data_IF_492093366191
#
_entry.id   IF_492093366191
#
_cell.length_a   1.000
_cell.length_b   1.000
_cell.length_c   1.000
_cell.angle_alpha   90.00
_cell.angle_beta   90.00
_cell.angle_gamma   90.00
#
_symmetry.space_group_name_H-M   'P 1'
#
loop_
_entity.id
_entity.type
_entity.pdbx_description
1 polymer ?
#
# COMPACT_ATOMS: atom_id res chain seq x y z
N UNK A 1 -31.39 10.83 29.68
CA UNK A 1 -30.26 12.34 29.54
C UNK A 1 -29.32 12.06 29.54
N UNK A 2 -27.83 12.63 28.71
CA UNK A 2 -27.06 13.07 28.82
C UNK A 2 -26.05 13.80 29.82
N UNK A 3 -24.75 12.83 30.32
CA UNK A 3 -23.70 13.26 31.15
C UNK A 3 -22.59 12.38 30.78
N UNK A 4 -21.49 12.62 31.15
CA UNK A 4 -20.22 13.73 30.70
C UNK A 4 -19.23 12.98 30.45
N UNK A 5 -18.52 12.98 29.16
CA UNK A 5 -17.44 12.60 28.97
C UNK A 5 -16.47 13.87 29.62
N UNK A 6 -15.38 13.53 29.98
CA UNK A 6 -13.84 13.87 30.50
C UNK A 6 -13.69 13.05 31.28
N UNK A 7 -12.45 12.97 31.57
CA UNK A 7 -10.55 12.70 30.77
C UNK A 7 -9.53 11.67 31.73
N UNK A 8 -8.30 11.48 30.90
CA UNK A 8 -7.51 11.00 30.93
C UNK A 8 -6.77 10.47 29.21
N UNK A 9 -6.11 11.50 29.13
CA UNK A 9 -4.83 12.03 28.90
C UNK A 9 -3.83 10.93 28.77
N UNK A 10 -3.30 10.80 27.45
CA UNK A 10 -1.79 10.30 27.21
C UNK A 10 -1.57 10.68 25.54
N UNK A 11 -1.41 11.69 25.58
CA UNK A 11 -1.02 12.32 24.48
C UNK A 11 0.34 12.96 24.53
N UNK A 12 1.24 11.80 24.20
CA UNK A 12 2.59 12.12 24.12
C UNK A 12 3.03 12.08 22.52
N UNK A 13 2.59 13.88 22.26
CA UNK A 13 3.88 14.26 21.27
C UNK A 13 4.13 14.10 20.09
N UNK A 14 3.51 13.88 18.77
CA UNK A 14 4.30 14.02 17.55
C UNK A 14 3.50 15.34 17.09
N UNK A 15 4.86 16.84 17.32
CA UNK A 15 5.11 17.79 16.49
C UNK A 15 4.51 18.69 16.21
N UNK A 16 4.35 19.64 16.56
CA UNK A 16 4.06 21.00 15.72
C UNK A 16 4.99 21.68 15.91
N UNK A 17 6.21 22.63 15.11
CA UNK A 17 6.32 23.63 15.13
C UNK A 17 5.82 25.00 15.13
N UNK A 18 6.33 26.09 15.70
CA UNK A 18 6.10 27.53 15.84
C UNK A 18 5.06 28.09 16.61
N UNK A 19 5.89 28.86 17.45
CA UNK A 19 4.95 30.31 17.57
C UNK A 19 6.28 31.06 18.59
N UNK A 20 6.45 32.36 17.69
CA UNK A 20 7.54 33.42 17.83
C UNK A 20 8.16 34.15 19.32
N UNK A 21 9.37 34.33 19.95
CA UNK A 21 9.95 35.75 20.34
C UNK A 21 9.93 35.39 21.54
N UNK A 22 11.05 35.84 22.94
CA UNK A 22 12.02 37.21 22.25
C UNK A 22 13.40 36.69 23.05
N UNK A 23 14.44 37.23 22.80
CA UNK A 23 16.07 37.33 23.61
C UNK A 23 16.78 36.71 23.05
N UNK A 24 17.65 36.88 22.39
CA UNK A 24 19.48 35.97 22.32
C UNK A 24 19.83 36.54 21.33
N UNK A 25 20.33 37.91 21.30
CA UNK A 25 21.31 37.92 20.35
C UNK A 25 21.54 37.46 18.95
N UNK A 26 21.29 38.67 17.86
CA UNK A 26 21.55 38.71 16.48
C UNK A 26 23.14 38.28 16.11
N UNK A 27 23.26 37.17 16.08
CA UNK A 27 24.41 36.88 15.26
C UNK A 27 24.05 36.34 13.57
N UNK A 28 24.48 36.68 13.09
CA UNK A 28 24.82 36.78 11.71
C UNK A 28 24.96 35.58 11.17
N UNK A 29 23.79 34.53 11.05
CA UNK A 29 24.13 33.19 11.06
C UNK A 29 23.54 32.86 9.59
N UNK A 30 24.79 33.08 8.43
CA UNK A 30 24.67 32.15 7.16
C UNK A 30 23.45 31.63 6.99
N UNK A 31 23.30 31.84 5.78
CA UNK A 31 21.90 30.73 5.57
C UNK A 31 22.58 29.23 5.55
N UNK A 32 21.23 28.76 5.57
CA UNK A 32 22.36 26.97 6.14
C UNK A 32 22.16 26.35 4.23
N UNK A 33 23.49 26.30 4.03
CA UNK A 33 23.99 25.77 2.49
C UNK A 33 23.72 24.08 2.96
N UNK A 34 22.82 24.09 2.09
CA UNK A 34 22.22 22.29 2.02
C UNK A 34 23.39 21.85 1.25
N UNK A 35 24.20 21.16 3.00
CA UNK A 35 25.52 20.09 2.94
C UNK A 35 24.70 18.78 2.66
N UNK A 36 24.84 17.83 1.74
CA UNK A 36 24.90 16.66 1.54
C UNK A 36 25.19 16.44 2.15
N UNK A 37 24.67 15.59 3.87
CA UNK A 37 24.82 14.68 4.76
C UNK A 37 25.39 13.55 4.10
N UNK A 38 26.53 13.12 4.70
CA UNK A 38 26.93 11.44 3.94
C UNK A 38 25.94 10.55 4.75
N UNK A 39 25.58 9.02 4.22
CA UNK A 39 24.50 8.72 5.23
C UNK A 39 24.98 8.36 5.86
N UNK A 40 25.19 7.64 7.45
CA UNK A 40 25.61 6.88 7.77
C UNK A 40 25.59 5.36 7.68
N UNK A 41 26.55 4.41 8.32
CA UNK A 41 26.44 2.84 7.86
C UNK A 41 25.11 2.61 8.03
N UNK A 42 24.91 2.71 9.39
CA UNK A 42 23.64 2.19 9.47
C UNK A 42 22.30 2.66 8.89
N UNK A 43 21.83 4.14 8.66
CA UNK A 43 20.92 4.29 7.04
C UNK A 43 21.22 3.47 6.10
N UNK A 44 22.34 3.68 5.45
CA UNK A 44 22.52 2.79 4.18
C UNK A 44 22.28 1.33 4.58
N UNK A 45 22.82 0.91 5.24
CA UNK A 45 22.03 -1.04 5.81
C UNK A 45 21.16 -1.44 6.14
N UNK A 46 20.05 0.03 6.93
CA UNK A 46 19.11 0.14 6.84
C UNK A 46 18.07 -0.09 5.33
N UNK A 47 18.75 0.85 4.44
CA UNK A 47 18.30 0.87 3.25
C UNK A 47 17.77 -0.08 2.24
N UNK A 48 19.25 -0.55 2.39
CA UNK A 48 19.82 -1.74 1.41
C UNK A 48 18.58 -2.84 1.64
N UNK A 49 18.54 -3.27 3.45
CA UNK A 49 17.29 -4.18 3.73
C UNK A 49 16.22 -3.90 3.61
N UNK A 50 15.75 -2.10 3.58
CA UNK A 50 14.09 -2.20 3.15
C UNK A 50 14.15 -2.46 1.29
N UNK A 51 15.24 -2.41 0.68
CA UNK A 51 15.30 -2.98 -0.58
C UNK A 51 14.93 -3.77 -0.53
N UNK A 52 15.80 -4.47 -0.24
CA UNK A 52 15.44 -6.45 -0.56
C UNK A 52 14.34 -6.82 -0.11
N UNK A 53 13.67 -6.22 1.27
CA UNK A 53 12.62 -6.73 1.33
C UNK A 53 11.34 -6.15 0.39
N UNK A 54 11.24 -4.71 -0.24
CA UNK A 54 10.84 -4.40 -1.63
C UNK A 54 10.60 -5.32 -2.49
N UNK A 55 12.06 -5.59 -3.35
CA UNK A 55 12.41 -6.92 -4.44
C UNK A 55 11.58 -8.01 -3.72
N UNK A 56 11.90 -8.53 -2.84
CA UNK A 56 11.04 -9.86 -2.43
C UNK A 56 9.37 -9.92 -2.70
N UNK A 57 8.91 -8.44 -2.09
CA UNK A 57 7.64 -8.63 -1.97
C UNK A 57 7.10 -8.35 -3.24
N UNK A 58 7.85 -7.62 -4.41
CA UNK A 58 7.42 -6.98 -5.78
C UNK A 58 7.55 -8.57 -6.17
N UNK A 59 8.94 -9.31 -6.38
CA UNK A 59 8.54 -10.50 -6.91
C UNK A 59 7.12 -11.62 -6.72
N UNK A 60 6.76 -11.73 -5.66
CA UNK A 60 5.97 -12.07 -4.90
C UNK A 60 4.61 -12.28 -5.62
N UNK A 61 4.62 -10.55 -4.95
CA UNK A 61 3.41 -10.07 -6.26
C UNK A 61 3.19 -10.18 -7.42
N UNK A 62 4.44 -10.58 -8.34
CA UNK A 62 4.20 -10.61 -9.76
C UNK A 62 4.10 -12.08 -9.84
N UNK A 63 4.59 -12.63 -9.21
CA UNK A 63 4.08 -14.27 -9.32
C UNK A 63 2.10 -14.33 -9.45
N UNK A 64 1.70 -13.76 -8.29
CA UNK A 64 0.74 -13.63 -7.80
C UNK A 64 -0.30 -13.17 -9.02
N UNK A 65 0.07 -11.88 -9.65
CA UNK A 65 -0.57 -11.28 -10.54
C UNK A 65 -0.81 -12.31 -12.09
N UNK A 66 0.55 -13.11 -12.12
CA UNK A 66 0.56 -14.21 -12.99
C UNK A 66 -0.41 -15.19 -13.40
N UNK A 67 -0.18 -15.70 -11.72
CA UNK A 67 -1.38 -16.80 -11.14
C UNK A 67 -2.67 -16.60 -11.48
N UNK A 68 -3.17 -15.15 -11.20
CA UNK A 68 -4.69 -14.58 -11.26
C UNK A 68 -4.96 -14.44 -12.53
N UNK A 69 -4.04 -13.94 -13.01
CA UNK A 69 -4.21 -13.79 -14.81
C UNK A 69 -4.46 -14.95 -15.33
N UNK A 70 -4.05 -16.22 -14.90
CA UNK A 70 -3.99 -17.55 -15.69
C UNK A 70 -5.41 -18.21 -14.95
N UNK A 71 -5.42 -18.22 -13.97
CA UNK A 71 -7.15 -18.39 -13.15
C UNK A 71 -8.01 -17.53 -13.87
N UNK A 72 -8.20 -16.26 -14.04
CA UNK A 72 -9.27 -15.71 -14.93
C UNK A 72 -9.37 -16.01 -16.03
N UNK A 73 -8.36 -15.98 -17.23
CA UNK A 73 -8.10 -16.43 -18.36
C UNK A 73 -9.22 -18.13 -18.58
N UNK A 74 -8.89 -19.12 -17.83
CA UNK A 74 -9.17 -20.51 -17.59
C UNK A 74 -10.84 -20.18 -17.04
N UNK A 75 -11.00 -19.47 -16.39
CA UNK A 75 -12.45 -19.01 -15.86
C UNK A 75 -13.25 -18.14 -17.19
N UNK A 76 -12.69 -17.64 -17.82
CA UNK A 76 -13.17 -16.65 -18.79
C UNK A 76 -13.86 -17.93 -20.09
N UNK A 77 -12.58 -18.91 -20.31
CA UNK A 77 -13.03 -19.46 -21.09
C UNK A 77 -14.42 -20.47 -20.61
N UNK A 78 -14.12 -20.99 -19.61
CA UNK A 78 -15.53 -21.52 -18.98
C UNK A 78 -16.90 -20.99 -18.59
N UNK A 79 -16.85 -19.88 -18.97
CA UNK A 79 -17.85 -19.02 -18.85
C UNK A 79 -18.33 -18.71 -20.06
N UNK A 80 -17.79 -18.61 -21.32
CA UNK A 80 -17.60 -18.58 -22.38
C UNK A 80 -18.49 -19.95 -22.97
N UNK A 81 -17.89 -21.02 -22.46
CA UNK A 81 -18.89 -22.37 -22.49
C UNK A 81 -19.75 -22.31 -22.27
N UNK A 82 -20.14 -22.14 -20.58
CA UNK A 82 -21.14 -21.93 -19.84
C UNK A 82 -22.62 -21.20 -20.71
N UNK A 83 -21.90 -20.04 -21.14
CA UNK A 83 -23.23 -19.49 -21.53
C UNK A 83 -23.80 -19.95 -23.30
N UNK A 84 -22.72 -20.53 -24.42
CA UNK A 84 -22.66 -20.80 -25.28
C UNK A 84 -23.79 -22.27 -25.08
N UNK A 85 -23.43 -22.84 -23.83
CA UNK A 85 -24.38 -24.48 -23.67
C UNK A 85 -26.26 -23.85 -23.17
N UNK A 86 -26.23 -22.70 -22.76
CA UNK A 86 -27.01 -22.16 -21.72
C UNK A 86 -28.24 -22.17 -22.74
N UNK A 87 -29.36 -22.26 -22.29
CA UNK A 87 -30.51 -22.08 -23.24
C UNK A 87 -31.62 -21.18 -22.77
N UNK A 88 -31.29 -20.89 -21.38
CA UNK A 88 -31.86 -20.21 -20.76
C UNK A 88 -30.92 -18.72 -20.45
N UNK A 89 -32.03 -17.71 -20.04
CA UNK A 89 -31.52 -16.01 -19.70
C UNK A 89 -31.04 -16.75 -18.27
N UNK A 90 -31.49 -17.24 -17.35
CA UNK A 90 -31.17 -17.51 -16.28
C UNK A 90 -29.55 -18.16 -16.14
N UNK A 91 -29.55 -19.02 -16.62
CA UNK A 91 -28.05 -19.73 -16.72
C UNK A 91 -26.78 -19.11 -17.11
N UNK A 92 -27.57 -18.29 -17.88
CA UNK A 92 -26.28 -17.41 -18.42
C UNK A 92 -26.22 -16.00 -17.61
N UNK A 93 -27.03 -15.55 -16.69
CA UNK A 93 -26.45 -14.46 -15.39
C UNK A 93 -26.12 -15.32 -14.29
N UNK A 94 -26.02 -16.54 -14.10
CA UNK A 94 -25.56 -17.48 -13.25
C UNK A 94 -24.14 -17.84 -13.58
N UNK A 95 -23.69 -18.16 -15.07
CA UNK A 95 -22.40 -18.09 -15.12
C UNK A 95 -21.62 -16.68 -15.22
N UNK A 96 -21.71 -15.12 -15.79
CA UNK A 96 -21.59 -14.08 -15.07
C UNK A 96 -21.55 -14.37 -14.00
N UNK A 97 -22.38 -14.06 -13.28
CA UNK A 97 -21.88 -14.23 -11.57
C UNK A 97 -20.52 -15.04 -11.42
N UNK A 98 -21.15 -16.19 -11.27
CA UNK A 98 -19.71 -17.17 -11.45
C UNK A 98 -18.60 -16.64 -11.46
N UNK A 99 -18.41 -16.08 -12.61
CA UNK A 99 -17.14 -15.41 -12.88
C UNK A 99 -16.92 -14.10 -12.43
N UNK A 100 -17.44 -13.43 -12.32
CA UNK A 100 -17.70 -12.48 -11.23
C UNK A 100 -17.16 -12.85 -9.57
N UNK A 101 -17.43 -13.75 -9.56
CA UNK A 101 -16.94 -14.16 -8.05
C UNK A 101 -15.31 -14.72 -8.18
N UNK A 102 -15.22 -15.68 -9.19
CA UNK A 102 -13.68 -16.06 -9.30
C UNK A 102 -12.92 -14.85 -9.64
N UNK A 103 -13.34 -13.71 -10.31
CA UNK A 103 -12.22 -12.41 -10.33
C UNK A 103 -12.45 -11.39 -9.03
N UNK A 104 -13.16 -11.42 -8.51
CA UNK A 104 -13.18 -11.08 -7.33
C UNK A 104 -12.03 -11.72 -6.30
N UNK A 105 -11.95 -13.41 -6.36
CA UNK A 105 -11.22 -14.32 -5.73
C UNK A 105 -9.96 -13.99 -6.01
N UNK A 106 -9.68 -14.18 -7.30
CA UNK A 106 -8.64 -13.91 -7.94
C UNK A 106 -7.51 -12.26 -7.66
N UNK A 107 -8.75 -11.52 -7.54
CA UNK A 107 -7.76 -10.03 -6.96
C UNK A 107 -7.80 -10.19 -5.52
N UNK A 108 -8.43 -10.95 -4.80
CA UNK A 108 -8.23 -10.60 -3.21
C UNK A 108 -6.99 -11.83 -3.44
N UNK A 109 -6.80 -12.48 -4.00
CA UNK A 109 -5.44 -13.48 -3.50
C UNK A 109 -3.83 -12.58 -4.21
N UNK A 110 -3.63 -11.31 -4.80
CA UNK A 110 -2.94 -10.79 -5.54
C UNK A 110 -2.14 -9.46 -3.74
N UNK A 111 -1.54 -10.09 -3.31
CA UNK A 111 -0.77 -8.64 -2.23
C UNK A 111 -0.50 -7.28 -3.12
N UNK A 112 -0.94 -6.64 -1.73
CA UNK A 112 -0.85 -5.06 -1.61
C UNK A 112 0.84 -4.63 -2.98
N UNK A 113 0.64 -3.66 -3.04
CA UNK A 113 1.77 -2.97 -3.89
C UNK A 113 2.62 -2.73 -2.81
N UNK A 114 4.03 -2.98 -2.83
CA UNK A 114 4.58 -2.61 -1.70
C UNK A 114 5.77 -1.61 -2.24
N UNK A 115 5.39 -0.95 -0.58
CA UNK A 115 6.24 0.64 -0.53
C UNK A 115 7.58 0.78 -0.88
N UNK A 116 8.06 1.39 -2.05
CA UNK A 116 9.41 1.60 -2.43
C UNK A 116 9.77 2.71 -1.16
N UNK A 117 10.96 2.34 -0.94
CA UNK A 117 12.25 2.66 0.56
C UNK A 117 12.15 4.19 -0.02
N UNK A 118 12.46 4.88 0.80
CA UNK A 118 12.27 6.48 0.74
C UNK A 118 14.06 6.58 1.27
N UNK A 119 15.09 7.08 0.56
CA UNK A 119 16.26 7.75 1.04
C UNK A 119 16.53 8.48 1.88
N UNK A 120 16.70 8.63 3.38
CA UNK A 120 17.26 9.32 4.19
C UNK A 120 18.03 10.41 4.18
#
# INVERSE_FOLDING_TARGET
>A
MKALTRSIAAASMAGIFALAGISGAAADVAAPAVKKVALTPEQKAAFEAAKATFQAARTARHSAVASAKNTVATAKSARDAAIAAATTKDARVAARTTFKSVIATAKAAVPAKPVKPVRP
#
